data_IF_486995061649
#
_entry.id   IF_486995061649
#
_cell.length_a   1.000
_cell.length_b   1.000
_cell.length_c   1.000
_cell.angle_alpha   90.00
_cell.angle_beta   90.00
_cell.angle_gamma   90.00
#
_symmetry.space_group_name_H-M   'P 1'
#
loop_
_entity.id
_entity.type
_entity.pdbx_description
1 polymer ?
#
# COMPACT_ATOMS: atom_id res chain seq x y z
N UNK A 1 53.33 -70.19 39.68
CA UNK A 1 52.28 -71.30 40.40
C UNK A 1 50.85 -71.49 39.76
N UNK A 2 51.17 -72.12 39.05
CA UNK A 2 49.73 -72.89 38.54
C UNK A 2 48.23 -71.98 38.31
N UNK A 3 48.12 -71.67 37.05
CA UNK A 3 46.56 -71.62 36.26
C UNK A 3 46.20 -72.56 36.78
N UNK A 4 44.28 -72.91 36.61
CA UNK A 4 44.13 -73.90 35.88
C UNK A 4 43.06 -73.54 34.97
N UNK A 5 43.07 -74.09 33.90
CA UNK A 5 41.76 -74.09 32.77
C UNK A 5 40.73 -74.45 33.18
N UNK A 6 39.49 -73.69 32.52
CA UNK A 6 38.02 -74.55 32.25
C UNK A 6 37.30 -73.96 31.12
N UNK A 7 37.88 -75.23 30.07
CA UNK A 7 37.26 -74.92 28.77
C UNK A 7 36.57 -76.36 28.79
N UNK A 8 35.25 -75.79 28.78
CA UNK A 8 33.79 -76.77 29.00
C UNK A 8 33.49 -76.65 27.09
N UNK A 9 33.45 -77.90 26.13
CA UNK A 9 32.68 -77.87 24.70
C UNK A 9 31.18 -78.31 25.26
N UNK A 10 30.13 -77.80 25.19
CA UNK A 10 28.84 -77.95 25.28
C UNK A 10 28.57 -78.69 24.14
N UNK A 11 28.06 -80.10 24.17
CA UNK A 11 27.46 -81.10 23.19
C UNK A 11 25.75 -80.66 22.87
N UNK A 12 25.60 -80.03 21.84
CA UNK A 12 24.34 -79.60 21.42
C UNK A 12 23.63 -80.94 21.35
N UNK A 13 22.38 -81.05 21.21
CA UNK A 13 21.17 -81.93 21.08
C UNK A 13 20.97 -82.20 19.80
N UNK A 14 21.34 -83.50 19.11
CA UNK A 14 20.92 -83.34 17.95
C UNK A 14 19.22 -83.55 17.32
N UNK A 15 18.55 -82.70 17.51
CA UNK A 15 16.86 -82.20 17.56
C UNK A 15 16.68 -82.43 15.94
N UNK A 16 15.96 -83.90 15.43
CA UNK A 16 15.44 -84.28 14.38
C UNK A 16 14.61 -83.24 13.67
N UNK A 17 15.12 -83.26 12.08
CA UNK A 17 14.49 -82.46 10.84
C UNK A 17 12.77 -82.01 11.32
N UNK A 18 12.57 -81.07 11.68
CA UNK A 18 11.71 -80.27 10.97
C UNK A 18 12.08 -79.14 9.93
N UNK A 19 11.77 -79.78 8.98
CA UNK A 19 12.23 -79.29 7.71
C UNK A 19 10.78 -78.00 7.87
N UNK A 20 10.97 -76.90 8.74
CA UNK A 20 10.29 -75.86 8.11
C UNK A 20 10.96 -75.71 6.51
N UNK A 21 9.94 -75.40 5.62
CA UNK A 21 9.25 -74.90 4.22
C UNK A 21 9.43 -73.30 4.74
N UNK A 22 10.65 -73.05 5.02
CA UNK A 22 10.54 -71.48 4.66
C UNK A 22 10.11 -71.18 3.26
N UNK A 23 9.10 -70.67 3.37
CA UNK A 23 8.21 -70.06 2.21
C UNK A 23 8.91 -68.98 1.80
N UNK A 24 10.13 -68.87 1.19
CA UNK A 24 10.75 -67.74 0.50
C UNK A 24 9.64 -66.60 -0.18
N UNK A 25 9.70 -66.20 0.65
CA UNK A 25 8.99 -64.84 0.16
C UNK A 25 9.41 -64.09 -1.26
N UNK A 26 9.12 -64.14 -2.50
CA UNK A 26 9.25 -63.62 -3.87
C UNK A 26 9.67 -62.29 -3.49
N UNK A 27 10.97 -62.49 -4.05
CA UNK A 27 11.98 -60.97 -4.30
C UNK A 27 10.78 -59.95 -4.44
N UNK A 28 10.56 -60.37 -5.13
CA UNK A 28 9.40 -58.81 -5.45
C UNK A 28 8.90 -58.49 -4.73
N UNK A 29 8.19 -59.19 -3.74
CA UNK A 29 7.31 -58.89 -2.57
C UNK A 29 7.74 -58.31 -1.30
N UNK A 30 9.05 -58.96 -1.29
CA UNK A 30 9.90 -58.03 -0.49
C UNK A 30 10.22 -56.25 -0.50
N UNK A 31 11.28 -56.99 -1.63
CA UNK A 31 11.30 -55.56 -3.26
C UNK A 31 10.20 -54.48 -2.74
N UNK A 32 8.73 -54.69 -2.81
CA UNK A 32 7.75 -54.03 -2.67
C UNK A 32 7.62 -53.42 -1.51
N UNK A 33 7.66 -54.32 -0.63
CA UNK A 33 7.20 -53.64 0.68
C UNK A 33 8.65 -53.26 1.61
N UNK A 34 9.81 -53.15 1.24
CA UNK A 34 10.96 -51.94 1.76
C UNK A 34 10.94 -50.71 0.59
N UNK A 35 10.53 -50.35 -0.24
CA UNK A 35 9.92 -49.38 -1.31
C UNK A 35 9.03 -48.96 -0.78
N UNK A 36 7.55 -49.45 -0.26
CA UNK A 36 6.68 -48.99 0.41
C UNK A 36 7.28 -48.24 1.99
N UNK A 37 8.54 -48.55 2.43
CA UNK A 37 8.86 -48.38 3.79
C UNK A 37 9.34 -47.36 3.66
N UNK A 38 10.64 -47.44 2.53
CA UNK A 38 11.35 -46.36 2.40
C UNK A 38 10.80 -45.52 1.91
N UNK A 39 9.91 -45.42 0.78
CA UNK A 39 8.71 -44.10 0.70
C UNK A 39 8.30 -43.31 1.55
N UNK A 40 7.82 -44.20 2.24
CA UNK A 40 7.45 -43.66 3.78
C UNK A 40 7.78 -42.39 4.18
N UNK A 41 9.40 -43.11 4.84
CA UNK A 41 10.60 -42.68 5.60
C UNK A 41 10.86 -41.72 4.69
N UNK A 42 11.17 -41.16 3.32
CA UNK A 42 11.43 -40.06 2.28
C UNK A 42 10.16 -38.89 2.31
N UNK A 43 9.14 -39.30 2.49
CA UNK A 43 8.21 -38.38 2.58
C UNK A 43 8.11 -37.96 3.59
N UNK A 44 8.25 -38.55 4.80
CA UNK A 44 8.72 -37.58 6.16
C UNK A 44 9.01 -36.65 6.49
N UNK A 45 10.51 -37.28 5.92
CA UNK A 45 11.67 -36.00 5.66
C UNK A 45 11.39 -35.06 4.90
N UNK A 46 11.13 -34.92 3.85
CA UNK A 46 10.37 -33.98 2.84
C UNK A 46 9.38 -32.87 3.35
N UNK A 47 8.38 -34.07 4.21
CA UNK A 47 7.40 -33.37 4.76
C UNK A 47 7.83 -31.65 5.98
N UNK A 48 8.88 -33.07 6.65
CA UNK A 48 9.67 -31.76 7.67
C UNK A 48 10.23 -30.63 6.93
N UNK A 49 10.89 -30.47 6.30
CA UNK A 49 11.84 -29.91 5.79
C UNK A 49 10.59 -28.77 4.58
N UNK A 50 9.95 -28.97 4.43
CA UNK A 50 8.45 -28.08 3.43
C UNK A 50 8.04 -27.78 4.84
N UNK A 51 7.96 -27.85 5.88
CA UNK A 51 7.08 -27.21 6.61
C UNK A 51 7.58 -26.60 7.38
N UNK A 52 9.43 -26.41 7.84
CA UNK A 52 10.45 -25.76 7.60
C UNK A 52 10.30 -24.70 7.24
N UNK A 53 10.25 -24.67 5.73
CA UNK A 53 10.21 -23.66 4.80
C UNK A 53 9.23 -23.18 4.79
N UNK A 54 8.15 -23.46 5.12
CA UNK A 54 6.61 -22.81 4.69
C UNK A 54 7.04 -22.22 6.15
N UNK A 55 7.56 -22.20 7.57
CA UNK A 55 7.53 -21.13 8.38
C UNK A 55 8.48 -20.36 8.48
N UNK A 56 9.67 -20.69 7.93
CA UNK A 56 10.85 -19.24 7.18
C UNK A 56 9.95 -18.50 5.99
N UNK A 57 9.08 -19.04 5.25
CA UNK A 57 8.57 -17.86 4.64
C UNK A 57 7.38 -17.35 5.10
N UNK A 58 6.59 -17.84 6.15
CA UNK A 58 5.54 -17.15 6.69
C UNK A 58 6.25 -16.06 7.78
N UNK A 59 7.95 -16.20 8.21
CA UNK A 59 8.28 -15.15 9.20
C UNK A 59 8.65 -13.83 8.13
N UNK A 60 9.22 -14.25 7.23
CA UNK A 60 9.78 -13.32 5.75
C UNK A 60 8.69 -12.57 5.55
N UNK A 61 7.72 -13.43 5.32
CA UNK A 61 6.09 -12.49 4.93
C UNK A 61 5.66 -11.47 5.90
N UNK A 62 5.88 -12.45 7.60
CA UNK A 62 5.25 -10.98 8.55
C UNK A 62 6.47 -10.26 8.58
N UNK A 63 7.21 -10.35 8.49
CA UNK A 63 8.50 -9.34 8.64
C UNK A 63 8.13 -8.09 7.48
N UNK A 64 7.88 -8.91 6.31
CA UNK A 64 7.47 -7.69 4.86
C UNK A 64 6.40 -7.31 5.21
N UNK A 65 5.52 -8.16 5.74
CA UNK A 65 3.93 -7.25 6.19
C UNK A 65 4.29 -6.04 7.47
N UNK A 66 5.06 -6.07 8.20
CA UNK A 66 5.52 -5.20 9.20
C UNK A 66 6.08 -4.27 8.69
N UNK A 67 7.38 -4.42 8.09
CA UNK A 67 7.75 -3.27 7.34
C UNK A 67 6.70 -2.60 6.41
N UNK A 68 6.48 -2.95 6.08
CA UNK A 68 4.71 -2.54 4.75
C UNK A 68 3.88 -1.39 5.19
N UNK A 69 3.48 -2.07 6.80
CA UNK A 69 2.78 -1.39 7.70
C UNK A 69 2.84 -0.61 8.73
N UNK A 70 4.80 -0.48 8.95
CA UNK A 70 5.63 0.69 9.60
C UNK A 70 5.77 1.87 8.34
N UNK A 71 5.74 1.58 7.81
CA UNK A 71 5.75 2.50 5.99
C UNK A 71 4.52 3.43 6.30
N UNK A 72 3.71 2.47 6.12
CA UNK A 72 2.09 2.89 5.54
C UNK A 72 1.66 3.87 7.09
N UNK A 73 2.11 3.45 7.96
CA UNK A 73 1.78 3.90 9.32
C UNK A 73 2.17 5.38 9.66
N UNK A 74 3.42 5.75 8.77
CA UNK A 74 3.73 7.31 8.71
C UNK A 74 2.88 7.94 7.34
N UNK A 75 1.93 7.61 6.34
CA UNK A 75 1.21 8.02 5.57
C UNK A 75 -0.26 8.42 6.65
N UNK A 76 -0.32 9.49 6.77
CA UNK A 76 -1.55 9.84 7.51
C UNK A 76 -2.82 9.98 6.11
N UNK A 77 -3.86 8.59 5.94
CA UNK A 77 -4.48 8.37 5.36
C UNK A 77 -5.82 8.89 6.32
N UNK A 78 -6.24 10.30 5.70
CA UNK A 78 -7.79 9.91 6.52
C UNK A 78 -8.99 9.01 6.23
N UNK A 79 -9.41 8.47 6.85
CA UNK A 79 -10.03 7.45 6.63
C UNK A 79 -12.08 8.68 6.83
N UNK A 80 -13.30 7.72 6.92
CA UNK A 80 -14.57 9.35 6.44
C UNK A 80 -14.29 10.19 7.72
N UNK A 81 -14.05 9.30 8.74
CA UNK A 81 -14.26 9.82 10.17
C UNK A 81 -13.78 10.95 10.41
N UNK A 82 -12.36 11.25 9.55
CA UNK A 82 -11.40 12.63 9.86
C UNK A 82 -11.83 13.76 9.39
N UNK A 83 -13.28 13.46 8.29
CA UNK A 83 -13.89 14.53 7.49
C UNK A 83 -15.23 15.07 8.67
N UNK A 84 -14.86 14.99 9.89
CA UNK A 84 -15.69 15.69 10.26
C UNK A 84 -15.20 17.55 10.58
N UNK A 85 -15.89 18.39 9.59
CA UNK A 85 -15.38 19.69 9.49
C UNK A 85 -16.42 20.11 11.00
N UNK A 86 -15.81 20.67 11.66
CA UNK A 86 -16.61 21.83 12.79
C UNK A 86 -17.86 22.03 12.08
N UNK A 87 -18.95 21.79 12.68
CA UNK A 87 -20.48 22.08 12.06
C UNK A 87 -20.54 23.66 12.47
N UNK A 88 -19.73 24.72 11.98
CA UNK A 88 -20.10 26.37 12.29
C UNK A 88 -19.77 26.64 10.86
N UNK A 89 -19.89 25.89 9.43
CA UNK A 89 -19.68 26.48 8.19
C UNK A 89 -20.49 26.13 7.61
N UNK A 90 -21.88 26.01 7.52
CA UNK A 90 -23.43 25.85 7.17
C UNK A 90 -23.44 27.52 6.36
N UNK A 91 -22.83 28.35 6.48
CA UNK A 91 -23.51 29.56 5.94
C UNK A 91 -21.89 29.98 5.04
N UNK A 92 -21.43 29.57 4.70
CA UNK A 92 -20.10 30.14 3.77
C UNK A 92 -20.27 29.41 2.08
N UNK A 93 -21.14 29.32 1.36
CA UNK A 93 -21.45 28.58 -0.09
C UNK A 93 -21.38 30.27 -0.23
N UNK A 94 -20.34 30.77 -0.47
CA UNK A 94 -19.59 31.91 -1.66
C UNK A 94 -19.23 31.77 -2.80
N UNK A 95 -20.66 31.69 -3.82
CA UNK A 95 -20.45 31.71 -5.27
C UNK A 95 -19.64 32.60 -5.86
N UNK A 96 -18.28 32.01 -6.31
CA UNK A 96 -17.26 32.86 -6.22
C UNK A 96 -17.77 34.05 -7.24
N UNK A 97 -17.50 35.27 -7.10
CA UNK A 97 -17.88 36.02 -7.77
C UNK A 97 -16.48 36.07 -9.10
N UNK A 98 -17.03 36.57 -9.89
CA UNK A 98 -16.41 36.62 -11.29
C UNK A 98 -15.75 37.78 -11.31
N UNK A 99 -14.83 37.66 -10.40
CA UNK A 99 -13.74 38.81 -10.77
C UNK A 99 -13.47 39.02 -12.24
N UNK A 100 -13.94 39.77 -12.95
CA UNK A 100 -13.73 39.95 -14.58
C UNK A 100 -11.98 40.24 -14.60
N UNK A 101 -11.05 40.26 -13.83
CA UNK A 101 -9.84 41.09 -13.80
C UNK A 101 -8.55 40.20 -13.59
N UNK A 102 -8.65 38.73 -14.12
CA UNK A 102 -7.31 37.94 -14.55
C UNK A 102 -7.03 37.48 -15.86
N UNK A 103 -7.80 37.84 -16.55
CA UNK A 103 -7.63 36.88 -18.09
C UNK A 103 -6.59 37.12 -18.84
N UNK A 104 -5.57 37.81 -18.51
CA UNK A 104 -4.56 38.29 -19.38
C UNK A 104 -2.83 37.66 -18.77
N UNK A 105 -2.78 36.21 -18.54
CA UNK A 105 -1.53 35.38 -18.44
C UNK A 105 -1.72 33.92 -19.16
N UNK A 106 -2.87 33.51 -20.04
CA UNK A 106 -2.33 32.49 -21.01
C UNK A 106 -2.79 32.74 -22.39
N UNK A 107 -2.30 32.72 -23.53
CA UNK A 107 -2.66 33.57 -25.05
C UNK A 107 -3.08 31.96 -25.49
N UNK A 108 -4.01 31.00 -24.45
CA UNK A 108 -4.90 30.19 -25.43
C UNK A 108 -5.90 30.76 -26.27
N UNK A 109 -6.16 30.26 -27.23
CA UNK A 109 -7.03 30.59 -28.42
C UNK A 109 -8.04 30.36 -27.75
N UNK A 110 -9.31 31.14 -28.32
CA UNK A 110 -10.50 31.75 -28.10
C UNK A 110 -11.25 30.13 -27.93
N UNK A 111 -11.24 29.82 -29.08
CA UNK A 111 -11.30 28.33 -29.28
C UNK A 111 -10.96 27.32 -28.63
N UNK A 112 -10.08 27.33 -28.23
CA UNK A 112 -9.55 26.13 -27.18
C UNK A 112 -10.56 26.39 -26.28
N UNK A 113 -10.22 27.52 -25.27
CA UNK A 113 -11.31 27.69 -24.34
C UNK A 113 -12.88 27.17 -24.36
N UNK A 114 -13.50 27.91 -25.73
CA UNK A 114 -14.92 27.39 -25.91
C UNK A 114 -15.09 25.52 -26.10
N UNK A 115 -13.78 25.07 -26.89
CA UNK A 115 -14.47 23.24 -27.20
C UNK A 115 -13.86 22.93 -25.68
N UNK A 116 -13.24 23.66 -24.51
CA UNK A 116 -12.96 22.78 -23.45
C UNK A 116 -14.10 23.40 -22.59
N UNK A 117 -14.97 24.44 -22.30
CA UNK A 117 -16.45 24.62 -21.75
C UNK A 117 -17.28 23.41 -21.88
N UNK A 118 -16.95 23.56 -23.49
CA UNK A 118 -18.33 22.31 -24.19
C UNK A 118 -17.84 20.82 -23.30
N UNK A 119 -16.27 21.06 -23.34
CA UNK A 119 -16.11 19.34 -23.04
C UNK A 119 -16.53 19.45 -20.83
N UNK A 120 -16.32 20.13 -20.63
CA UNK A 120 -16.39 20.88 -19.09
C UNK A 120 -18.27 20.72 -18.47
N UNK A 121 -19.03 21.13 -19.25
CA UNK A 121 -20.40 20.33 -19.27
C UNK A 121 -20.72 19.90 -19.49
N UNK A 122 -20.58 18.75 -20.25
CA UNK A 122 -20.67 16.96 -20.06
C UNK A 122 -19.66 16.39 -18.73
N UNK A 123 -19.25 16.79 -18.00
CA UNK A 123 -18.80 16.56 -16.83
C UNK A 123 -19.50 16.27 -16.04
N UNK A 124 -20.21 14.89 -14.99
CA UNK A 124 -20.88 15.17 -14.01
C UNK A 124 -20.46 15.84 -13.18
N UNK A 125 -21.92 16.37 -12.11
CA UNK A 125 -21.27 16.99 -11.04
C UNK A 125 -21.80 16.12 -9.44
N UNK A 126 -20.96 16.55 -8.68
CA UNK A 126 -21.80 15.53 -7.32
C UNK A 126 -22.71 16.91 -6.82
N UNK A 127 -23.13 16.09 -5.58
CA UNK A 127 -24.14 16.91 -4.45
C UNK A 127 -24.04 18.15 -3.92
N UNK A 128 -22.29 18.44 -4.44
CA UNK A 128 -21.80 19.75 -3.68
C UNK A 128 -21.28 20.82 -5.50
N UNK A 129 -21.71 20.24 -6.24
CA UNK A 129 -21.31 20.67 -7.85
C UNK A 129 -19.78 20.77 -8.02
N UNK A 130 -19.18 19.56 -7.78
CA UNK A 130 -17.79 19.61 -7.74
C UNK A 130 -17.77 18.31 -9.05
N UNK A 131 -16.78 18.79 -9.88
CA UNK A 131 -16.61 17.61 -11.41
C UNK A 131 -16.70 16.16 -11.11
N UNK A 132 -16.94 15.39 -11.54
CA UNK A 132 -16.26 14.10 -11.31
C UNK A 132 -16.46 13.20 -12.41
N UNK A 133 -15.66 11.97 -12.72
CA UNK A 133 -15.92 11.32 -14.19
C UNK A 133 -16.00 10.06 -13.10
N UNK A 134 -16.92 9.01 -13.61
CA UNK A 134 -17.37 7.61 -13.18
C UNK A 134 -15.68 6.92 -13.87
N UNK A 135 -14.85 6.01 -12.75
CA UNK A 135 -14.05 5.38 -13.05
C UNK A 135 -12.10 6.13 -13.16
N UNK A 136 -12.42 7.43 -13.19
CA UNK A 136 -11.61 8.56 -12.38
C UNK A 136 -11.29 8.48 -11.28
N UNK A 137 -10.31 8.49 -10.14
CA UNK A 137 -10.01 8.72 -8.83
C UNK A 137 -9.01 9.69 -8.45
N UNK A 138 -9.24 10.86 -7.99
CA UNK A 138 -8.32 12.18 -7.60
C UNK A 138 -7.65 11.72 -6.56
N UNK A 139 -6.75 11.80 -6.47
CA UNK A 139 -5.83 11.85 -4.83
C UNK A 139 -5.05 12.96 -4.80
N UNK A 140 -5.55 13.70 -3.42
CA UNK A 140 -4.86 14.48 -3.48
C UNK A 140 -3.02 15.00 -2.26
N UNK A 141 -2.13 14.37 -3.12
CA UNK A 141 -0.88 14.36 -2.38
C UNK A 141 -0.39 15.98 -1.87
N UNK A 142 -0.07 16.13 -0.35
CA UNK A 142 0.44 16.45 0.44
C UNK A 142 2.08 15.98 0.99
N UNK A 143 3.06 17.54 0.39
CA UNK A 143 4.06 17.17 1.22
C UNK A 143 4.26 17.96 2.29
N UNK A 144 4.26 17.55 3.55
CA UNK A 144 4.55 18.73 4.54
C UNK A 144 6.14 18.80 4.78
N UNK A 145 6.49 19.82 5.78
CA UNK A 145 7.83 20.13 6.45
C UNK A 145 7.60 20.06 7.68
N UNK A 146 6.22 19.70 8.39
CA UNK A 146 5.98 19.51 9.83
C UNK A 146 7.33 17.87 10.27
N UNK A 147 7.49 17.74 11.37
CA UNK A 147 7.99 16.77 12.22
C UNK A 147 6.78 15.42 12.25
N UNK A 148 5.80 15.71 11.99
CA UNK A 148 4.21 14.65 11.78
C UNK A 148 3.81 15.83 10.88
N UNK A 149 2.43 14.90 10.11
CA UNK A 149 1.87 15.37 8.87
C UNK A 149 0.70 15.79 9.52
N UNK A 150 0.34 15.51 10.57
CA UNK A 150 -1.15 16.56 11.34
C UNK A 150 -0.48 17.56 12.30
N UNK A 151 0.93 17.92 12.21
CA UNK A 151 1.31 18.93 12.65
C UNK A 151 0.31 20.14 12.83
N UNK A 152 0.04 21.28 13.45
CA UNK A 152 -0.92 22.29 13.54
C UNK A 152 -0.30 23.32 12.85
N UNK A 153 1.17 23.29 12.85
CA UNK A 153 1.80 24.29 11.65
C UNK A 153 2.92 23.94 10.67
N UNK A 154 2.43 22.94 10.06
CA UNK A 154 3.34 22.39 9.00
C UNK A 154 2.93 22.91 7.56
N UNK A 155 3.70 23.40 7.16
CA UNK A 155 3.20 24.07 5.67
C UNK A 155 2.82 22.74 4.61
N UNK A 156 2.26 22.78 3.81
CA UNK A 156 2.24 21.95 2.85
C UNK A 156 3.02 22.45 1.50
N UNK A 157 4.53 22.28 1.37
CA UNK A 157 5.58 22.80 0.12
C UNK A 157 5.10 21.94 -1.20
N UNK A 158 4.41 20.91 -0.81
CA UNK A 158 4.53 20.31 -2.76
C UNK A 158 3.05 19.67 -2.34
N UNK A 159 2.04 20.28 -3.08
CA UNK A 159 0.91 19.92 -3.82
C UNK A 159 0.47 19.41 -4.99
N UNK A 160 0.11 18.15 -5.04
CA UNK A 160 -0.11 17.62 -5.90
C UNK A 160 -1.39 16.49 -6.24
N UNK A 161 -2.07 16.51 -7.35
CA UNK A 161 -3.20 16.41 -7.75
C UNK A 161 -2.93 14.68 -8.26
N UNK A 162 -3.29 13.37 -8.30
CA UNK A 162 -2.89 12.44 -9.35
C UNK A 162 -4.27 12.16 -9.72
N UNK A 163 -4.52 11.62 -10.62
CA UNK A 163 -5.71 11.57 -11.00
C UNK A 163 -5.35 10.09 -11.80
N UNK A 164 -6.13 9.09 -11.20
CA UNK A 164 -6.54 7.89 -11.91
C UNK A 164 -7.17 7.39 -12.99
N UNK A 165 -7.05 7.32 -14.33
CA UNK A 165 -8.01 6.96 -14.80
C UNK A 165 -7.85 5.31 -15.45
N UNK A 166 -9.33 5.00 -14.61
CA UNK A 166 -9.59 3.22 -14.83
C UNK A 166 -9.75 3.30 -16.50
N UNK A 167 -10.32 4.01 -16.89
CA UNK A 167 -11.34 3.59 -17.99
C UNK A 167 -10.01 4.00 -19.53
N UNK A 168 -8.86 4.68 -19.45
CA UNK A 168 -8.18 5.04 -20.28
C UNK A 168 -6.95 4.50 -19.86
N UNK A 169 -6.67 4.20 -18.63
CA UNK A 169 -5.67 3.36 -18.03
C UNK A 169 -4.08 4.62 -18.16
N UNK A 170 -4.38 5.67 -17.69
CA UNK A 170 -3.86 6.74 -17.74
C UNK A 170 -4.15 7.15 -16.26
N UNK A 171 -2.30 7.59 -15.82
CA UNK A 171 -1.98 8.63 -14.72
C UNK A 171 -1.67 9.84 -15.40
N UNK A 172 -2.86 11.04 -14.23
CA UNK A 172 -2.35 12.20 -15.03
C UNK A 172 -2.02 12.78 -13.37
N UNK A 173 -0.76 13.83 -13.15
CA UNK A 173 0.01 14.33 -12.02
C UNK A 173 0.09 15.88 -12.53
N UNK A 174 -0.67 17.06 -11.63
CA UNK A 174 -0.78 18.14 -11.58
C UNK A 174 -0.54 18.83 -10.72
N UNK A 175 0.57 19.45 -10.40
CA UNK A 175 1.44 20.17 -9.62
C UNK A 175 0.55 21.61 -9.31
N UNK A 176 -0.20 22.09 -8.25
CA UNK A 176 -0.51 23.30 -7.71
C UNK A 176 0.99 23.76 -6.94
N UNK A 177 1.11 24.99 -7.54
CA UNK A 177 1.95 25.99 -6.69
C UNK A 177 1.52 26.48 -5.65
N UNK A 178 2.70 26.29 -4.49
CA UNK A 178 2.49 26.62 -3.04
C UNK A 178 2.05 27.73 -2.94
N UNK A 179 2.25 29.20 -3.88
CA UNK A 179 2.43 30.49 -3.36
C UNK A 179 0.57 30.68 -4.54
N UNK A 180 -0.13 29.91 -5.25
CA UNK A 180 -1.28 30.06 -5.62
C UNK A 180 -1.91 30.95 -4.70
N UNK A 181 -2.93 31.98 -5.49
CA UNK A 181 -3.83 32.80 -4.57
C UNK A 181 -5.08 32.30 -4.86
N UNK A 182 -5.64 31.42 -3.47
CA UNK A 182 -7.04 31.13 -3.82
C UNK A 182 -7.60 31.57 -2.63
N UNK A 183 -8.96 31.50 -2.75
CA UNK A 183 -9.98 31.52 -1.17
C UNK A 183 -9.98 30.14 -0.70
N UNK A 184 -9.91 30.58 0.51
CA UNK A 184 -9.58 29.70 1.87
C UNK A 184 -10.93 29.61 2.77
N UNK A 185 -11.52 28.22 2.42
CA UNK A 185 -12.88 28.48 3.38
C UNK A 185 -12.62 28.94 4.85
N UNK A 186 -13.90 29.22 5.47
CA UNK A 186 -13.37 29.94 7.05
C UNK A 186 -12.65 31.70 7.37
N UNK A 187 -12.00 32.14 5.56
CA UNK A 187 -10.99 32.95 5.21
C UNK A 187 -11.80 33.83 4.85
N UNK A 188 -11.63 35.08 5.05
CA UNK A 188 -12.26 36.89 4.38
C UNK A 188 -11.34 36.99 3.31
N UNK A 189 -10.20 36.95 3.11
CA UNK A 189 -9.28 37.08 1.95
C UNK A 189 -8.78 36.56 1.77
N UNK A 190 -8.47 35.96 0.20
CA UNK A 190 -7.80 35.24 -0.49
C UNK A 190 -6.26 35.22 -0.07
N UNK A 191 -5.95 33.99 0.10
CA UNK A 191 -4.33 33.80 0.91
C UNK A 191 -3.42 32.71 0.11
N UNK A 192 -2.55 32.21 0.22
CA UNK A 192 -1.63 31.40 -0.41
C UNK A 192 -1.99 30.05 0.06
N UNK A 193 -2.37 28.89 -1.44
CA UNK A 193 -3.06 27.72 -0.78
C UNK A 193 -2.47 26.83 0.62
N UNK A 194 -1.14 27.01 0.14
CA UNK A 194 -0.37 26.53 1.63
C UNK A 194 -0.52 27.10 3.12
N UNK A 195 -1.51 27.54 3.42
CA UNK A 195 -1.40 28.78 4.53
C UNK A 195 -2.90 27.24 4.82
N UNK A 196 -4.35 27.03 3.97
CA UNK A 196 -4.90 25.88 3.93
C UNK A 196 -4.34 24.62 4.96
N UNK A 197 -3.71 24.36 5.03
CA UNK A 197 -2.82 23.33 5.54
C UNK A 197 -2.59 23.91 6.98
N UNK A 198 -2.34 24.63 7.41
CA UNK A 198 -1.49 25.55 8.74
C UNK A 198 -3.08 25.45 9.48
N UNK A 199 -4.05 26.00 8.65
CA UNK A 199 -5.35 26.90 9.36
C UNK A 199 -6.17 25.46 9.76
N UNK A 200 -6.10 24.06 8.88
CA UNK A 200 -7.07 23.32 8.94
C UNK A 200 -6.74 22.15 8.59
N UNK A 201 -5.43 22.31 8.70
CA UNK A 201 -4.73 20.43 7.53
C UNK A 201 -5.02 20.07 6.59
N UNK A 202 -5.06 18.59 6.64
CA UNK A 202 -4.95 18.44 5.26
C UNK A 202 -6.49 18.80 4.33
N UNK A 203 -7.75 18.07 5.40
CA UNK A 203 -9.15 18.26 4.99
C UNK A 203 -9.29 19.59 4.76
N UNK A 204 -9.05 20.90 5.30
CA UNK A 204 -9.02 21.75 4.86
C UNK A 204 -8.51 22.18 3.40
N UNK A 205 -7.20 21.68 3.16
CA UNK A 205 -6.36 21.73 2.35
C UNK A 205 -7.17 20.91 0.88
N UNK A 206 -7.71 19.72 1.04
CA UNK A 206 -8.80 19.31 0.16
C UNK A 206 -9.87 20.19 -0.18
N UNK A 207 -10.79 20.54 0.53
CA UNK A 207 -11.22 21.58 0.98
C UNK A 207 -11.35 22.69 -0.31
N UNK A 208 -10.33 23.20 0.05
CA UNK A 208 -9.87 24.57 -0.60
C UNK A 208 -9.46 24.44 -1.94
N UNK A 209 -8.94 23.13 -2.60
CA UNK A 209 -8.90 22.50 -3.54
C UNK A 209 -9.87 22.16 -4.42
N UNK A 210 -10.54 21.47 -4.19
CA UNK A 210 -11.80 21.66 -4.60
C UNK A 210 -12.88 22.84 -5.01
N UNK A 211 -12.97 24.17 -4.08
CA UNK A 211 -13.35 24.98 -4.26
C UNK A 211 -13.24 25.87 -5.40
N UNK A 212 -11.99 26.11 -5.36
CA UNK A 212 -11.01 27.06 -6.46
C UNK A 212 -11.12 25.93 -8.06
N UNK A 213 -10.74 24.96 -7.52
CA UNK A 213 -10.70 23.98 -9.12
C UNK A 213 -12.08 23.52 -9.85
N UNK A 214 -12.52 23.42 -8.89
CA UNK A 214 -14.32 22.67 -9.33
C UNK A 214 -14.15 21.53 -9.49
N UNK A 215 -13.24 20.48 -8.84
CA UNK A 215 -12.71 18.55 -8.87
C UNK A 215 -13.34 18.47 -7.71
N UNK A 216 -13.95 17.05 -7.81
CA UNK A 216 -14.09 16.73 -6.77
C UNK A 216 -12.51 15.80 -6.08
N UNK A 217 -12.04 15.82 -5.26
CA UNK A 217 -11.09 14.99 -4.71
C UNK A 217 -11.58 13.92 -3.78
N UNK A 218 -11.35 12.73 -4.34
CA UNK A 218 -11.89 11.03 -3.39
C UNK A 218 -11.30 10.85 -2.12
N UNK A 219 -9.71 11.13 -2.54
CA UNK A 219 -8.83 11.03 -1.35
C UNK A 219 -7.53 11.79 -1.45
N UNK A 220 -6.91 11.76 -0.09
CA UNK A 220 -5.47 12.89 0.04
C UNK A 220 -4.48 11.74 1.17
N UNK A 221 -3.64 12.30 0.45
CA UNK A 221 -2.24 11.16 1.46
C UNK A 221 -1.10 12.51 1.84
N UNK A 222 -0.54 12.84 3.18
CA UNK A 222 -0.20 13.35 3.65
C UNK A 222 0.83 12.92 3.72
N UNK A 223 2.18 13.56 3.40
CA UNK A 223 3.83 12.90 3.54
C UNK A 223 4.37 14.21 4.45
N UNK A 224 5.21 13.75 5.30
CA UNK A 224 6.37 14.13 5.68
C UNK A 224 7.89 14.27 5.20
N UNK A 225 8.72 15.03 5.16
CA UNK A 225 10.07 14.74 4.21
C UNK A 225 10.43 13.62 4.60
N UNK A 226 10.45 12.68 6.72
CA UNK A 226 11.33 12.17 6.72
C UNK A 226 10.26 10.70 6.24
N UNK A 227 9.64 11.00 6.04
CA UNK A 227 8.82 9.37 5.60
C UNK A 227 8.43 9.18 4.50
N UNK A 228 8.84 10.56 3.54
CA UNK A 228 9.75 10.64 2.08
C UNK A 228 10.74 10.28 1.83
N UNK A 229 11.32 10.48 3.07
CA UNK A 229 12.95 9.59 3.22
C UNK A 229 12.99 7.74 3.30
N UNK A 230 12.18 7.27 4.01
CA UNK A 230 11.80 6.29 4.42
C UNK A 230 11.09 5.67 3.30
N UNK A 231 10.54 5.83 2.71
CA UNK A 231 9.76 5.67 1.80
C UNK A 231 10.84 5.02 0.60
N UNK A 232 11.48 6.24 -0.20
CA UNK A 232 12.85 6.12 -1.05
C UNK A 232 13.66 5.17 -0.65
N UNK A 233 14.26 4.77 0.58
CA UNK A 233 15.65 4.34 1.47
C UNK A 233 14.96 2.70 1.02
N UNK A 234 13.36 2.50 1.77
CA UNK A 234 12.61 1.31 1.68
C UNK A 234 12.81 0.19 -0.36
N UNK A 235 12.35 1.54 -1.24
CA UNK A 235 12.45 0.95 -2.89
C UNK A 235 13.91 0.76 -3.02
N UNK A 236 15.22 1.07 -2.39
CA UNK A 236 16.11 0.83 -2.26
C UNK A 236 17.00 1.87 -3.22
N UNK A 237 16.24 3.45 -3.47
CA UNK A 237 16.76 4.78 -3.86
C UNK A 237 16.11 4.77 -5.54
N UNK A 238 15.73 5.96 -5.82
CA UNK A 238 14.94 6.60 -7.08
C UNK A 238 16.68 7.05 -8.42
N UNK A 239 16.63 6.12 -9.24
CA UNK A 239 17.25 6.91 -10.84
C UNK A 239 16.46 7.72 -11.00
N UNK A 240 17.60 8.91 -10.74
CA UNK A 240 16.87 10.05 -11.64
C UNK A 240 17.92 10.57 -12.78
N UNK A 241 17.38 10.57 -14.46
CA UNK A 241 17.82 10.68 -15.37
C UNK A 241 18.46 11.86 -15.78
#
# INVERSE_FOLDING_TARGET
MNSPYGSHPEKLPDNGKGRYETKEMPSAEVDKQISRIRWKLILREFAKVYIISLAIFMVIASACFIGVQSLLSKVEYATEEDMVIPDDLDNLYVKPAADEQLAEAATLTEEDMAATEEQLEQIALDENGLRYEEGVTNILLLGTDGRKASSKNARSDAIIILSINENTQKLVMSSIMRDTYVNIPGRKENEKITHAHVYGGPALSMQTVEENFGIRIDHFAAINFYAFMDIVDALGGVDVP
#
